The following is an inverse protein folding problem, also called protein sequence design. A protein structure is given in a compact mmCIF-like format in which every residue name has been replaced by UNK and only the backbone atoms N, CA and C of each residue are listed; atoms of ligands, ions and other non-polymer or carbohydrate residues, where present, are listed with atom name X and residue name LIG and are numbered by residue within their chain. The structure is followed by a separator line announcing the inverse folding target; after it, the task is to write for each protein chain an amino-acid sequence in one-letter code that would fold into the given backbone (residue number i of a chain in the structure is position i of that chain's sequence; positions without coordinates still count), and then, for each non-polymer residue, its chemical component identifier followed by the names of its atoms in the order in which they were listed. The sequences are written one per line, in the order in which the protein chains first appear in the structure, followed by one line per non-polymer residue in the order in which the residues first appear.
data_IF_972716625393
#
_entry.id   IF_972716625393
#
_cell.length_a   1.000
_cell.length_b   1.000
_cell.length_c   1.000
_cell.angle_alpha   90.00
_cell.angle_beta   90.00
_cell.angle_gamma   90.00
#
_symmetry.space_group_name_H-M   'P 1'
#
loop_
_entity.id
_entity.type
_entity.pdbx_description
1 polymer ?
#
# COMPACT_ATOMS: atom_id res chain seq x y z
N UNK A 1 1.84 -5.94 6.28
CA UNK A 1 2.35 -6.46 6.42
C UNK A 1 3.66 -6.13 5.45
N UNK A 2 4.74 -5.56 5.50
CA UNK A 2 5.86 -5.01 4.36
C UNK A 2 6.78 -6.04 3.92
N UNK A 3 7.29 -6.11 2.74
CA UNK A 3 8.18 -7.06 2.12
C UNK A 3 9.65 -6.50 1.77
N UNK A 4 10.43 -6.83 2.77
CA UNK A 4 11.45 -6.21 2.48
C UNK A 4 12.73 -6.74 1.05
N UNK A 5 13.03 -6.06 0.24
CA UNK A 5 14.03 -6.24 -0.43
C UNK A 5 15.69 -6.77 0.33
N UNK A 6 15.74 -8.07 -0.07
CA UNK A 6 17.58 -8.07 0.45
C UNK A 6 18.56 -7.24 -0.53
N UNK A 7 19.46 -6.38 0.29
CA UNK A 7 20.34 -5.96 -0.55
C UNK A 7 21.86 -6.87 0.39
N UNK A 8 22.12 -7.38 -0.32
CA UNK A 8 23.62 -8.32 -0.22
C UNK A 8 24.43 -7.80 -1.22
N UNK A 9 25.84 -7.32 -0.61
CA UNK A 9 26.87 -7.06 -1.71
C UNK A 9 27.01 -7.86 -2.69
N UNK A 10 26.37 -7.67 -3.82
CA UNK A 10 26.73 -7.96 -5.49
C UNK A 10 25.02 -8.41 -5.92
N UNK A 11 24.34 -7.58 -6.03
CA UNK A 11 23.66 -7.32 -7.84
C UNK A 11 22.72 -8.47 -7.50
N UNK A 12 22.01 -8.86 -6.19
CA UNK A 12 20.35 -9.65 -5.74
C UNK A 12 19.60 -8.77 -5.42
N UNK A 13 18.26 -8.38 -6.44
CA UNK A 13 17.13 -7.69 -5.92
C UNK A 13 16.35 -9.19 -5.75
N UNK A 14 15.52 -9.43 -4.72
CA UNK A 14 14.64 -10.18 -4.32
C UNK A 14 13.29 -9.78 -3.84
N UNK A 15 12.54 -9.63 -4.86
CA UNK A 15 10.71 -9.88 -4.15
C UNK A 15 10.34 -10.77 -3.50
N UNK A 16 10.24 -10.73 -2.25
CA UNK A 16 9.74 -11.64 -1.06
C UNK A 16 8.16 -11.88 -1.00
N UNK A 17 7.49 -12.66 -1.49
CA UNK A 17 5.81 -12.80 -0.64
C UNK A 17 6.20 -13.83 0.03
N UNK A 18 5.60 -13.42 1.42
CA UNK A 18 4.89 -14.25 2.59
C UNK A 18 3.34 -14.30 2.08
N UNK A 19 3.13 -15.53 2.20
CA UNK A 19 1.67 -15.87 1.85
C UNK A 19 1.28 -16.91 3.18
N UNK A 20 0.65 -16.17 4.45
CA UNK A 20 0.01 -16.91 5.28
C UNK A 20 -0.77 -17.71 5.10
N UNK A 21 -1.22 -18.97 4.67
CA UNK A 21 -2.24 -19.83 4.82
C UNK A 21 -2.70 -20.14 5.91
N UNK A 22 -3.93 -20.50 6.18
CA UNK A 22 -4.69 -20.77 7.59
C UNK A 22 -4.23 -22.06 8.47
N UNK A 23 -2.94 -22.79 7.94
CA UNK A 23 -2.94 -23.45 8.90
C UNK A 23 -0.87 -23.39 9.66
N UNK A 24 -0.76 -21.64 9.35
CA UNK A 24 0.09 -21.33 10.36
C UNK A 24 1.64 -21.60 10.04
N UNK A 25 1.92 -22.45 8.99
CA UNK A 25 3.36 -22.52 8.26
C UNK A 25 3.23 -21.62 7.42
N UNK A 26 4.44 -20.65 7.13
CA UNK A 26 4.51 -19.60 6.17
C UNK A 26 5.48 -20.36 5.24
N UNK A 27 5.26 -20.04 4.00
CA UNK A 27 6.31 -20.64 2.92
C UNK A 27 7.07 -19.44 1.98
N UNK A 28 8.13 -19.57 2.40
CA UNK A 28 9.02 -18.29 1.65
C UNK A 28 8.84 -18.70 0.28
N UNK A 29 8.54 -17.64 -0.60
CA UNK A 29 9.21 -17.83 -1.74
C UNK A 29 10.14 -16.67 -2.19
N UNK A 30 11.17 -17.10 -1.94
CA UNK A 30 12.27 -15.92 -2.74
C UNK A 30 12.48 -16.39 -3.95
N UNK A 31 12.06 -15.55 -5.21
CA UNK A 31 12.06 -15.51 -5.78
C UNK A 31 14.03 -14.84 -6.63
N UNK A 32 15.07 -15.54 -6.95
CA UNK A 32 16.32 -14.76 -7.48
C UNK A 32 15.94 -14.22 -8.43
N UNK A 33 16.93 -13.20 -8.72
CA UNK A 33 16.68 -11.91 -9.88
C UNK A 33 18.08 -11.85 -9.90
N UNK A 34 18.58 -12.37 -10.95
CA UNK A 34 19.76 -11.65 -11.60
C UNK A 34 19.45 -10.48 -12.79
N UNK A 35 19.88 -9.63 -12.39
CA UNK A 35 19.98 -8.38 -13.28
C UNK A 35 21.61 -8.23 -13.93
N UNK A 36 20.91 -7.89 -15.42
CA UNK A 36 22.13 -7.66 -16.04
C UNK A 36 21.27 -6.24 -16.77
N UNK A 37 21.84 -4.76 -15.99
CA UNK A 37 21.25 -3.53 -16.54
C UNK A 37 22.29 -3.44 -17.87
N UNK A 38 21.50 -3.47 -19.37
CA UNK A 38 22.55 -2.76 -20.36
C UNK A 38 21.62 -1.18 -20.55
N UNK A 39 22.62 -0.37 -19.46
CA UNK A 39 23.14 1.10 -19.92
C UNK A 39 23.89 1.06 -21.13
N UNK A 40 22.63 1.38 -22.07
CA UNK A 40 23.29 2.46 -23.22
C UNK A 40 22.76 4.38 -23.30
N UNK A 41 23.83 4.75 -23.04
CA UNK A 41 24.07 5.90 -23.37
C UNK A 41 23.03 7.11 -24.30
N UNK A 42 22.32 7.43 -23.66
CA UNK A 42 21.98 8.65 -24.21
C UNK A 42 20.57 9.50 -23.45
N UNK A 43 20.76 10.11 -22.95
CA UNK A 43 19.15 11.24 -21.79
C UNK A 43 18.75 11.57 -22.89
N UNK A 44 18.36 11.32 -23.94
CA UNK A 44 17.21 12.41 -24.61
C UNK A 44 16.31 11.32 -25.08
N UNK A 45 16.37 9.73 -25.01
CA UNK A 45 15.41 8.95 -25.74
C UNK A 45 14.84 8.23 -24.48
N UNK A 46 12.91 8.66 -24.73
CA UNK A 46 12.20 7.94 -24.21
C UNK A 46 12.07 6.95 -24.03
N UNK A 47 11.78 6.40 -22.83
CA UNK A 47 11.99 5.02 -22.28
C UNK A 47 10.79 4.35 -22.76
N UNK A 48 11.53 3.45 -24.38
CA UNK A 48 10.41 2.93 -25.33
C UNK A 48 10.21 1.48 -23.93
N UNK A 49 10.78 1.11 -23.44
CA UNK A 49 9.96 -0.10 -22.81
C UNK A 49 11.21 -1.11 -22.09
N UNK A 50 10.87 -1.51 -20.90
CA UNK A 50 11.54 -2.37 -19.77
C UNK A 50 11.20 -3.45 -19.54
N UNK A 51 12.20 -4.34 -19.71
CA UNK A 51 11.77 -6.03 -19.48
C UNK A 51 11.74 -6.53 -17.80
N UNK A 52 10.84 -6.72 -17.57
CA UNK A 52 10.95 -6.91 -15.96
C UNK A 52 9.65 -8.33 -15.85
N UNK A 53 10.17 -8.47 -14.31
CA UNK A 53 8.86 -9.73 -13.86
C UNK A 53 7.88 -8.98 -12.69
N UNK A 54 6.89 -9.79 -13.03
CA UNK A 54 5.41 -9.75 -12.59
C UNK A 54 4.54 -10.55 -11.67
N UNK A 55 4.25 -10.43 -10.64
CA UNK A 55 3.32 -11.62 -10.41
C UNK A 55 1.91 -11.28 -10.67
N UNK A 56 1.09 -12.10 -11.35
CA UNK A 56 -0.38 -12.38 -11.60
C UNK A 56 -0.81 -12.93 -11.55
N UNK A 57 -2.68 -12.91 -11.58
CA UNK A 57 -3.89 -13.52 -10.70
C UNK A 57 -3.73 -14.43 -11.74
N UNK A 58 -3.67 -15.52 -11.65
CA UNK A 58 -3.63 -16.69 -12.44
C UNK A 58 -4.93 -18.14 -12.27
N UNK A 59 -5.17 -17.39 -11.23
CA UNK A 59 -6.96 -18.37 -10.43
C UNK A 59 -7.17 -18.42 -9.38
N UNK A 60 -7.65 -18.92 -8.94
CA UNK A 60 -8.55 -18.74 -6.93
C UNK A 60 -6.94 -19.25 -6.62
N UNK A 61 -6.33 -18.05 -5.24
CA UNK A 61 -5.22 -18.36 -4.81
C UNK A 61 -4.28 -18.88 -4.96
N UNK A 62 -4.12 -18.15 -6.06
CA UNK A 62 -3.11 -18.62 -7.16
C UNK A 62 -2.30 -17.07 -7.74
N UNK A 63 -1.18 -17.65 -7.64
CA UNK A 63 -0.47 -16.48 -8.58
C UNK A 63 0.79 -17.22 -9.72
N UNK A 64 1.22 -16.46 -10.80
CA UNK A 64 2.22 -16.76 -11.60
C UNK A 64 2.81 -15.67 -11.61
N UNK A 65 4.24 -16.07 -12.00
CA UNK A 65 5.11 -15.44 -12.21
C UNK A 65 5.61 -15.01 -14.12
N UNK A 66 5.81 -13.85 -14.70
CA UNK A 66 5.62 -13.66 -16.01
C UNK A 66 7.10 -12.86 -16.13
N UNK A 67 7.27 -12.59 -17.38
CA UNK A 67 7.90 -11.83 -18.02
C UNK A 67 7.56 -11.38 -18.52
N UNK A 68 7.74 -9.88 -18.91
CA UNK A 68 7.21 -8.80 -20.28
C UNK A 68 7.80 -7.57 -20.28
N UNK A 69 7.21 -6.62 -20.94
CA UNK A 69 7.64 -5.49 -21.40
C UNK A 69 6.55 -4.18 -20.68
N UNK A 70 7.41 -3.64 -20.05
CA UNK A 70 6.92 -2.26 -19.45
C UNK A 70 6.87 -1.04 -20.75
N UNK A 71 6.03 -0.15 -20.54
CA UNK A 71 5.65 0.62 -21.65
C UNK A 71 5.13 2.28 -20.62
N UNK A 72 5.85 2.86 -20.69
CA UNK A 72 5.63 4.02 -20.06
C UNK A 72 4.11 5.39 -20.44
N UNK A 73 3.85 4.86 -21.55
CA UNK A 73 2.57 5.68 -22.17
C UNK A 73 2.19 6.82 -21.60
N UNK A 74 3.26 7.79 -21.16
CA UNK A 74 3.33 9.05 -20.59
C UNK A 74 3.65 9.12 -19.40
N UNK A 75 3.18 8.18 -18.25
CA UNK A 75 3.62 7.76 -17.05
C UNK A 75 4.84 7.49 -16.27
N UNK A 76 4.52 8.10 -15.07
CA UNK A 76 6.05 7.36 -14.50
C UNK A 76 6.66 6.27 -14.37
N UNK A 77 7.43 6.20 -14.97
CA UNK A 77 7.99 4.97 -14.56
C UNK A 77 8.63 4.29 -13.36
N UNK A 78 8.55 3.70 -12.30
CA UNK A 78 9.53 3.61 -11.28
C UNK A 78 10.02 1.82 -10.84
N UNK A 79 11.13 1.97 -10.46
CA UNK A 79 11.16 0.31 -10.06
C UNK A 79 10.87 0.27 -8.02
N UNK A 80 10.05 -0.87 -8.28
CA UNK A 80 8.97 -0.66 -6.65
C UNK A 80 10.65 -1.61 -5.60
N UNK A 81 10.25 -0.85 -4.88
CA UNK A 81 11.57 -1.17 -3.68
C UNK A 81 10.88 -2.02 -2.36
N UNK A 82 9.55 -1.59 -2.24
CA UNK A 82 8.28 -2.43 -0.92
C UNK A 82 7.16 -2.05 -1.57
N UNK A 83 6.59 -3.19 -1.31
CA UNK A 83 5.07 -3.24 -1.29
C UNK A 83 4.32 -3.86 -0.23
N UNK A 84 3.36 -3.32 0.02
CA UNK A 84 2.47 -4.23 0.93
C UNK A 84 1.12 -4.93 0.63
N UNK A 85 0.82 -5.42 1.44
CA UNK A 85 -0.53 -6.56 1.40
C UNK A 85 -1.48 -5.71 1.76
N UNK A 86 -2.20 -5.40 1.10
CA UNK A 86 -3.66 -4.87 1.43
C UNK A 86 -4.47 -6.21 1.74
N UNK A 87 -6.03 -5.57 2.14
CA UNK A 87 -7.28 -6.70 2.37
C UNK A 87 -8.29 -6.69 0.95
N UNK A 88 -7.75 -5.94 0.39
CA UNK A 88 -8.27 -5.93 -0.96
C UNK A 88 -7.68 -6.69 -1.84
N UNK A 89 -5.85 -6.73 -1.91
CA UNK A 89 -5.34 -7.40 -2.59
C UNK A 89 -5.76 -9.22 -2.17
N UNK A 90 -6.11 -9.61 -0.96
CA UNK A 90 -6.37 -10.76 0.09
C UNK A 90 -7.50 -11.05 -0.96
N UNK A 91 -8.67 -10.48 -1.26
CA UNK A 91 -10.00 -10.68 -1.60
C UNK A 91 -9.81 -11.09 -3.00
N UNK A 92 -9.09 -10.32 -4.01
CA UNK A 92 -8.63 -10.41 -5.44
C UNK A 92 -7.61 -11.82 -5.40
N UNK A 93 -6.97 -12.21 -4.47
CA UNK A 93 -6.65 -13.23 -4.49
C UNK A 93 -7.50 -14.75 -4.58
N UNK A 94 -8.19 -14.61 -3.12
CA UNK A 94 -9.60 -15.52 -3.59
C UNK A 94 -10.31 -15.21 -4.62
N UNK A 95 -10.77 -14.67 -5.43
CA UNK A 95 -11.52 -14.10 -6.63
C UNK A 95 -10.44 -14.24 -7.54
N UNK A 96 -9.39 -14.68 -7.51
CA UNK A 96 -8.26 -14.75 -8.88
C UNK A 96 -8.85 -15.02 -10.07
N UNK A 97 -10.13 -16.20 -10.16
CA UNK A 97 -10.44 -16.48 -11.15
C UNK A 97 -10.82 -15.15 -12.25
N UNK A 98 -11.59 -14.50 -11.20
CA UNK A 98 -12.52 -13.43 -11.97
C UNK A 98 -11.22 -12.15 -12.11
N UNK A 99 -10.55 -12.24 -11.71
CA UNK A 99 -9.26 -11.38 -11.65
C UNK A 99 -7.99 -11.66 -12.57
N UNK A 100 -8.31 -12.95 -13.07
CA UNK A 100 -7.25 -13.67 -13.97
C UNK A 100 -6.22 -12.43 -14.71
N UNK A 101 -5.12 -12.90 -14.92
CA UNK A 101 -4.68 -11.51 -15.75
C UNK A 101 -3.88 -10.21 -15.25
N UNK A 102 -4.64 -9.95 -13.87
CA UNK A 102 -4.28 -8.64 -13.35
C UNK A 102 -3.15 -8.67 -12.35
N UNK A 103 -2.23 -7.77 -12.62
CA UNK A 103 -0.85 -7.60 -11.64
C UNK A 103 -1.75 -6.67 -10.66
N UNK A 104 -1.63 -6.94 -9.01
CA UNK A 104 -2.37 -6.13 -7.88
C UNK A 104 -0.92 -5.67 -7.27
N UNK A 105 -1.40 -5.02 -6.10
CA UNK A 105 -0.37 -4.60 -5.35
C UNK A 105 -0.62 -2.73 -5.70
N UNK A 106 -0.98 -2.03 -4.38
CA UNK A 106 -1.16 -0.50 -3.77
C UNK A 106 -0.68 0.59 -3.49
N UNK A 107 -0.12 -0.31 -2.04
CA UNK A 107 0.91 -0.24 -1.02
C UNK A 107 2.32 -0.50 -1.55
N UNK A 108 3.19 0.94 -1.74
CA UNK A 108 4.40 0.51 -1.80
C UNK A 108 5.29 1.86 -2.17
N UNK A 109 6.11 1.90 -2.15
CA UNK A 109 7.19 2.54 -2.37
C UNK A 109 8.18 2.01 -3.60
N UNK A 110 9.24 3.23 -4.55
CA UNK A 110 9.97 3.05 -5.17
C UNK A 110 11.16 4.36 -5.94
N UNK A 111 11.42 4.11 -7.01
CA UNK A 111 12.39 5.09 -7.35
C UNK A 111 12.28 5.50 -8.58
N UNK A 112 12.19 6.71 -8.88
CA UNK A 112 11.72 7.38 -10.50
C UNK A 112 12.51 6.86 -10.80
N UNK A 113 12.57 5.97 -11.87
CA UNK A 113 13.41 5.74 -13.29
C UNK A 113 13.02 6.75 -14.61
N UNK A 114 11.77 7.29 -14.83
CA UNK A 114 11.21 8.02 -15.98
C UNK A 114 10.33 8.82 -15.35
N UNK A 115 10.26 10.04 -14.83
CA UNK A 115 9.03 11.02 -14.15
C UNK A 115 7.94 11.01 -14.77
N UNK A 116 7.65 10.85 -16.16
CA UNK A 116 7.08 10.91 -17.28
C UNK A 116 6.87 12.17 -17.08
N UNK A 117 5.20 13.10 -17.24
CA UNK A 117 4.92 14.74 -17.61
C UNK A 117 4.62 15.18 -15.88
N UNK A 118 5.46 14.92 -14.79
CA UNK A 118 5.38 15.30 -13.71
C UNK A 118 7.19 15.94 -13.21
N UNK A 119 7.12 17.49 -13.52
CA UNK A 119 8.10 17.99 -13.83
C UNK A 119 8.98 18.49 -12.06
N UNK A 120 8.10 17.96 -11.41
CA UNK A 120 8.85 17.86 -9.78
C UNK A 120 9.67 16.65 -9.20
N UNK A 121 9.60 15.89 -10.19
CA UNK A 121 10.30 14.94 -9.79
C UNK A 121 11.25 14.27 -10.77
N UNK A 122 12.55 13.72 -10.29
CA UNK A 122 13.67 13.54 -11.24
C UNK A 122 14.06 11.99 -11.32
N UNK A 123 14.78 11.08 -11.67
CA UNK A 123 15.18 9.57 -11.86
C UNK A 123 15.85 10.13 -10.74
N UNK A 124 15.85 8.54 -9.69
CA UNK A 124 16.52 8.49 -8.88
C UNK A 124 15.88 9.38 -8.15
N UNK A 125 14.54 9.83 -7.62
CA UNK A 125 14.03 10.41 -6.54
C UNK A 125 12.90 9.31 -6.00
N UNK A 126 12.44 9.08 -4.62
CA UNK A 126 12.11 8.04 -3.61
C UNK A 126 10.61 8.91 -3.89
N UNK A 127 9.81 7.77 -4.02
CA UNK A 127 8.14 7.89 -4.04
C UNK A 127 7.61 7.21 -3.48
N UNK A 128 6.43 7.65 -2.76
CA UNK A 128 4.90 6.46 -2.51
C UNK A 128 4.40 6.80 -3.59
N UNK A 129 3.37 6.11 -3.59
CA UNK A 129 2.02 6.23 -4.47
C UNK A 129 0.70 5.83 -3.87
N UNK A 130 0.34 6.69 -4.39
CA UNK A 130 -1.30 6.82 -4.11
C UNK A 130 -2.21 6.55 -4.58
N UNK A 131 -3.04 5.81 -4.22
CA UNK A 131 -4.61 5.60 -5.49
C UNK A 131 -5.93 6.02 -4.40
N UNK A 132 -6.69 6.70 -5.47
CA UNK A 132 -7.54 6.50 -5.35
C UNK A 132 -8.91 5.34 -5.81
N UNK A 133 -7.96 5.14 -7.10
CA UNK A 133 -8.98 4.13 -7.80
C UNK A 133 -7.49 3.00 -8.82
N UNK A 134 -7.62 2.10 -8.79
CA UNK A 134 -6.43 1.48 -9.24
C UNK A 134 -6.36 1.39 -10.70
N UNK A 135 -7.56 1.21 -10.98
CA UNK A 135 -8.15 1.30 -12.68
C UNK A 135 -8.38 2.65 -13.37
N UNK A 136 -8.26 3.74 -12.68
CA UNK A 136 -8.97 4.71 -12.93
C UNK A 136 -7.65 6.13 -12.92
N UNK A 137 -7.97 6.72 -13.95
CA UNK A 137 -7.05 8.08 -14.41
C UNK A 137 -7.95 9.43 -13.80
N UNK A 138 -8.23 10.05 -13.10
CA UNK A 138 -8.45 11.47 -13.13
C UNK A 138 -8.18 12.62 -13.83
N UNK A 139 -9.12 13.20 -14.57
CA UNK A 139 -8.45 14.09 -15.82
C UNK A 139 -7.71 15.02 -15.52
N UNK A 140 -7.58 15.22 -13.71
CA UNK A 140 -6.39 16.74 -13.49
C UNK A 140 -7.05 18.17 -14.23
N UNK A 141 -8.41 18.57 -15.06
CA UNK A 141 -9.02 19.20 -15.48
C UNK A 141 -10.09 20.06 -15.27
N UNK A 142 -11.16 19.20 -15.10
CA UNK A 142 -11.93 18.81 -14.68
C UNK A 142 -12.81 19.94 -13.29
N UNK A 143 -13.95 20.66 -13.05
CA UNK A 143 -14.18 21.08 -12.02
C UNK A 143 -13.99 20.08 -10.79
N UNK A 144 -14.56 19.23 -10.38
CA UNK A 144 -14.20 18.38 -9.32
C UNK A 144 -12.36 17.75 -9.29
N UNK A 145 -11.71 17.34 -10.52
CA UNK A 145 -10.67 17.01 -10.48
C UNK A 145 -9.14 18.78 -9.82
N UNK A 146 -10.05 20.27 -10.57
CA UNK A 146 -9.28 21.64 -10.05
C UNK A 146 -9.46 21.75 -8.31
N UNK A 147 -10.89 21.12 -7.98
CA UNK A 147 -11.31 21.45 -6.25
C UNK A 147 -10.77 20.15 -5.30
N UNK A 148 -9.41 19.14 -6.24
CA UNK A 148 -8.82 18.14 -5.17
C UNK A 148 -10.20 17.01 -5.18
N UNK A 149 -11.12 16.83 -5.17
CA UNK A 149 -12.06 16.20 -5.12
C UNK A 149 -12.40 14.91 -6.75
N UNK A 150 -11.13 13.96 -6.41
CA UNK A 150 -10.62 13.43 -7.67
C UNK A 150 -11.49 12.01 -8.18
N UNK A 151 -12.62 12.02 -6.92
CA UNK A 151 -13.41 10.87 -6.95
C UNK A 151 -14.73 11.01 -7.45
N UNK A 152 -14.60 12.56 -7.78
CA UNK A 152 -16.08 12.83 -9.07
C UNK A 152 -15.55 13.83 -10.27
N UNK A 153 -13.95 12.81 -10.50
CA UNK A 153 -14.33 13.03 -11.89
C UNK A 153 -14.89 12.76 -12.98
N UNK A 154 -14.92 14.09 -13.89
CA UNK A 154 -16.44 13.82 -14.95
C UNK A 154 -15.46 12.72 -16.51
N UNK A 155 -14.22 13.25 -16.12
CA UNK A 155 -13.31 12.57 -17.55
C UNK A 155 -12.50 11.46 -16.94
N UNK A 156 -12.80 10.09 -16.45
CA UNK A 156 -11.88 9.49 -15.98
C UNK A 156 -11.32 8.70 -17.16
N UNK A 157 -9.99 8.54 -16.89
CA UNK A 157 -9.27 7.17 -17.86
C UNK A 157 -9.62 6.09 -17.44
N UNK A 158 -10.14 4.79 -18.02
CA UNK A 158 -10.19 3.70 -17.34
C UNK A 158 -9.14 3.04 -18.11
N UNK A 159 -8.13 2.28 -17.23
CA UNK A 159 -7.30 1.04 -17.46
C UNK A 159 -8.08 -0.09 -18.00
N UNK A 160 -8.27 -0.94 -18.81
CA UNK A 160 -8.99 -2.17 -18.75
C UNK A 160 -7.58 -2.90 -18.92
N UNK A 161 -7.56 -4.04 -17.94
CA UNK A 161 -6.58 -4.88 -18.30
C UNK A 161 -7.07 -6.10 -19.34
N UNK A 162 -7.66 -5.86 -20.38
CA UNK A 162 -8.02 -6.82 -21.55
C UNK A 162 -6.78 -6.80 -22.16
N UNK A 163 -6.16 -8.17 -22.67
CA UNK A 163 -5.82 -9.07 -23.47
C UNK A 163 -4.52 -8.61 -23.26
N UNK A 164 -3.68 -8.59 -22.55
CA UNK A 164 -2.27 -9.00 -22.47
C UNK A 164 -1.07 -7.66 -22.56
N UNK A 165 -1.75 -6.78 -23.05
CA UNK A 165 -1.28 -5.36 -23.36
C UNK A 165 -0.82 -4.85 -21.75
N UNK A 166 0.07 -4.33 -21.07
CA UNK A 166 0.82 -4.35 -19.67
C UNK A 166 0.12 -3.10 -19.66
N UNK A 167 -1.38 -2.31 -19.08
CA UNK A 167 -1.83 -1.08 -18.90
C UNK A 167 -1.00 -0.77 -17.56
N UNK A 168 -1.33 -0.40 -15.82
CA UNK A 168 -0.72 -0.11 -15.30
C UNK A 168 -0.29 -1.28 -14.78
N UNK A 169 0.24 -2.07 -14.35
CA UNK A 169 0.29 -3.07 -13.77
C UNK A 169 0.51 -2.96 -11.85
N UNK A 170 0.11 -3.42 -11.50
CA UNK A 170 -0.36 -3.25 -9.96
C UNK A 170 1.97 -2.97 -9.43
N UNK A 171 1.55 -2.64 -7.92
CA UNK A 171 2.95 -2.89 -7.53
C UNK A 171 3.92 -4.62 -7.32
N UNK A 172 3.03 -5.63 -7.37
CA UNK A 172 3.68 -6.93 -7.39
C UNK A 172 4.09 -7.30 -9.06
N UNK A 173 5.73 -6.55 -9.10
CA UNK A 173 6.09 -6.45 -10.22
C UNK A 173 7.42 -5.80 -9.88
N UNK A 174 8.46 -5.74 -10.67
CA UNK A 174 9.83 -5.37 -10.95
C UNK A 174 9.73 -3.97 -10.61
N UNK A 175 8.88 -2.96 -11.89
CA UNK A 175 8.63 -2.04 -12.37
C UNK A 175 7.00 -1.79 -12.44
N UNK A 176 6.42 -0.67 -12.28
CA UNK A 176 5.15 -0.19 -12.59
C UNK A 176 5.26 1.32 -13.22
N UNK A 177 4.17 1.33 -13.22
CA UNK A 177 3.78 2.71 -14.14
C UNK A 177 2.74 3.59 -13.21
N UNK A 178 2.95 4.44 -12.58
CA UNK A 178 1.94 5.14 -12.58
C UNK A 178 1.85 6.47 -12.76
N UNK A 179 0.80 7.18 -12.10
CA UNK A 179 0.28 8.61 -12.47
C UNK A 179 1.10 9.64 -12.00
N UNK A 180 2.04 10.48 -12.98
CA UNK A 180 2.56 11.35 -11.94
C UNK A 180 2.36 12.13 -11.04
N UNK A 181 1.48 12.65 -11.04
CA UNK A 181 0.26 13.45 -10.24
C UNK A 181 -0.36 12.67 -8.44
N UNK A 182 -0.19 11.16 -8.58
CA UNK A 182 -0.30 10.38 -7.43
C UNK A 182 0.97 10.06 -7.27
N UNK A 183 2.25 10.78 -7.24
CA UNK A 183 3.73 10.21 -6.78
C UNK A 183 3.45 11.52 -5.44
N UNK A 184 4.09 11.02 -4.35
CA UNK A 184 4.59 11.82 -3.23
C UNK A 184 6.01 11.86 -3.10
N UNK A 185 6.78 12.48 -3.45
CA UNK A 185 8.74 12.85 -2.78
C UNK A 185 8.43 12.23 -0.99
N UNK A 186 8.98 10.66 -1.06
CA UNK A 186 9.63 10.64 0.31
C UNK A 186 11.03 11.59 0.69
N UNK A 187 10.94 11.94 2.10
CA UNK A 187 11.56 12.62 2.58
C UNK A 187 12.77 11.78 3.11
N UNK A 188 14.63 13.00 2.96
CA UNK A 188 15.37 11.99 3.12
C UNK A 188 15.28 11.20 4.02
N UNK A 189 14.52 11.37 5.22
CA UNK A 189 14.25 10.83 6.76
C UNK A 189 13.50 9.67 7.01
N UNK A 190 12.67 9.84 5.50
CA UNK A 190 11.92 8.53 5.31
C UNK A 190 12.37 7.28 4.52
N UNK A 191 12.25 6.29 5.11
CA UNK A 191 12.66 4.76 4.09
C UNK A 191 11.65 4.20 3.36
N UNK A 192 12.06 3.66 2.45
CA UNK A 192 11.52 2.80 1.30
C UNK A 192 10.06 2.12 1.89
N UNK A 193 10.64 1.14 3.14
CA UNK A 193 9.77 0.83 3.87
C UNK A 193 8.72 1.43 4.63
N UNK A 194 8.72 2.55 5.10
CA UNK A 194 8.44 3.48 5.78
C UNK A 194 7.30 3.99 4.34
N UNK A 195 7.98 4.37 3.44
CA UNK A 195 7.09 5.07 2.53
C UNK A 195 6.28 3.87 1.66
N UNK A 196 6.54 2.51 2.25
CA UNK A 196 5.23 1.90 1.47
C UNK A 196 3.83 1.35 2.15
N UNK A 197 4.18 2.78 3.31
CA UNK A 197 3.35 2.03 4.75
C UNK A 197 2.29 3.53 4.23
N UNK A 198 2.98 4.52 3.42
CA UNK A 198 1.87 5.93 3.31
C UNK A 198 0.53 5.60 3.15
N UNK A 199 0.20 5.21 1.78
CA UNK A 199 -1.12 4.54 1.88
C UNK A 199 -1.99 4.24 3.09
N UNK A 200 -1.92 3.29 3.52
CA UNK A 200 -2.64 2.37 4.67
C UNK A 200 -2.75 3.48 5.63
N UNK A 201 -1.84 4.40 5.93
CA UNK A 201 -1.63 5.57 7.25
C UNK A 201 -2.51 6.47 6.29
N UNK A 202 -2.46 6.73 5.65
CA UNK A 202 -3.52 7.81 4.75
C UNK A 202 -4.40 7.48 5.32
N UNK A 203 -5.27 6.38 4.83
CA UNK A 203 -6.67 6.04 5.23
C UNK A 203 -6.97 5.77 6.82
N UNK A 204 -5.67 5.73 7.87
CA UNK A 204 -6.14 5.65 9.31
C UNK A 204 -6.38 7.64 9.68
N UNK A 205 -5.60 8.21 8.63
CA UNK A 205 -5.71 9.61 8.92
C UNK A 205 -6.99 10.18 8.78
N UNK A 206 -7.50 9.55 7.54
CA UNK A 206 -8.77 9.92 7.11
C UNK A 206 -9.69 9.79 7.95
N UNK A 207 -9.80 8.67 7.97
CA UNK A 207 -10.92 7.67 9.62
C UNK A 207 -10.90 8.91 10.86
N UNK A 208 -9.73 8.98 11.32
CA UNK A 208 -9.49 9.93 12.40
C UNK A 208 -10.21 11.49 12.20
N UNK A 209 -9.82 11.82 10.71
CA UNK A 209 -10.85 13.41 10.54
C UNK A 209 -12.31 13.10 10.46
N UNK A 210 -12.56 11.94 10.12
CA UNK A 210 -14.51 12.07 9.34
C UNK A 210 -14.67 11.91 11.06
N UNK A 211 -13.28 10.85 11.96
CA UNK A 211 -14.29 10.79 13.19
C UNK A 211 -14.16 12.03 14.00
N UNK A 212 -13.84 12.82 13.85
CA UNK A 212 -13.72 14.47 14.27
C UNK A 212 -12.72 14.59 16.05
N UNK A 213 -11.88 13.70 15.80
CA UNK A 213 -11.54 13.18 16.88
C UNK A 213 -10.99 14.55 17.49
N UNK A 214 -10.14 14.93 19.02
CA UNK A 214 -10.52 16.24 19.29
C UNK A 214 -8.92 16.30 20.76
N UNK A 215 -8.48 16.82 20.86
CA UNK A 215 -7.16 17.00 22.47
C UNK A 215 -8.43 16.04 23.27
N UNK A 216 -7.53 15.46 24.17
CA UNK A 216 -8.72 14.82 25.08
C UNK A 216 -9.55 13.86 25.16
N UNK A 217 -9.79 13.51 23.66
CA UNK A 217 -10.92 12.58 23.79
C UNK A 217 -10.58 10.90 23.78
N UNK A 218 -11.30 10.21 24.37
CA UNK A 218 -10.98 9.01 24.28
C UNK A 218 -11.23 7.81 23.14
N UNK A 219 -10.48 7.46 22.78
CA UNK A 219 -11.05 6.69 21.53
C UNK A 219 -11.29 5.21 21.93
N UNK A 220 -11.96 4.39 20.93
CA UNK A 220 -12.01 3.10 21.06
C UNK A 220 -11.86 2.57 19.58
N UNK A 221 -10.98 1.93 19.47
CA UNK A 221 -10.65 1.55 17.99
C UNK A 221 -11.22 -0.30 17.92
N UNK A 222 -11.82 -0.23 16.34
CA UNK A 222 -12.00 -1.93 16.66
C UNK A 222 -11.38 -2.67 15.84
N UNK A 223 -10.82 -3.40 15.72
CA UNK A 223 -9.62 -3.96 15.08
C UNK A 223 -8.36 -3.82 14.99
N UNK A 224 -7.50 -4.56 15.35
CA UNK A 224 -6.11 -3.87 15.73
C UNK A 224 -5.20 -4.48 14.51
N UNK A 225 -5.80 -4.76 12.96
CA UNK A 225 -4.90 -4.56 12.02
C UNK A 225 -4.33 -3.45 11.46
N UNK A 226 -3.58 -2.95 10.61
CA UNK A 226 -2.70 -2.18 9.68
C UNK A 226 -3.86 -0.68 9.79
N UNK A 227 -4.94 -0.52 9.72
CA UNK A 227 -5.59 0.63 9.45
C UNK A 227 -5.53 0.93 10.93
N UNK A 228 -6.13 -0.42 12.07
CA UNK A 228 -6.52 0.43 13.58
C UNK A 228 -5.31 0.52 13.72
N UNK A 229 -4.24 0.37 14.08
CA UNK A 229 -2.43 0.90 14.28
C UNK A 229 -2.31 2.21 13.61
N UNK A 230 -3.07 2.30 12.44
CA UNK A 230 -2.76 3.86 11.86
C UNK A 230 -3.61 4.67 12.33
N UNK A 231 -4.71 4.47 12.86
CA UNK A 231 -5.97 5.13 13.50
C UNK A 231 -5.07 5.36 14.85
N UNK A 232 -4.70 4.11 15.68
CA UNK A 232 -4.27 4.73 16.60
C UNK A 232 -3.45 5.78 17.06
N UNK A 233 -1.99 5.46 15.99
CA UNK A 233 -0.59 7.10 15.39
C UNK A 233 -1.66 7.96 15.48
N UNK A 234 -2.34 8.02 14.89
CA UNK A 234 -3.46 9.39 13.84
C UNK A 234 -4.03 10.07 15.21
N UNK A 235 -4.95 9.05 16.30
CA UNK A 235 -5.64 9.81 17.24
C UNK A 235 -4.57 10.55 18.16
N UNK A 236 -3.40 9.56 18.73
CA UNK A 236 -2.71 9.97 19.46
C UNK A 236 -2.21 11.68 18.75
N UNK A 237 -1.82 11.36 17.84
CA UNK A 237 -0.70 12.45 17.32
C UNK A 237 -1.80 13.73 16.73
N UNK A 238 -3.67 13.86 17.04
CA UNK A 238 -5.00 14.55 17.16
C UNK A 238 -5.01 14.65 18.82
N UNK A 239 -3.93 14.32 19.97
CA UNK A 239 -4.27 14.69 21.00
C UNK A 239 -5.08 14.01 21.97
N UNK A 240 -5.57 12.59 21.08
CA UNK A 240 -6.13 11.74 22.61
C UNK A 240 -5.79 11.49 23.48
N UNK A 241 -6.66 11.33 24.74
CA UNK A 241 -6.09 11.47 25.95
C UNK A 241 -5.90 9.64 26.30
N UNK A 242 -6.31 8.96 25.51
CA UNK A 242 -6.62 7.31 26.13
C UNK A 242 -7.30 6.67 24.04
N UNK A 243 -6.73 5.34 24.28
CA UNK A 243 -6.39 4.76 22.76
C UNK A 243 -7.05 3.32 23.64
N UNK A 244 -7.91 2.79 23.33
CA UNK A 244 -8.39 1.38 23.85
C UNK A 244 -8.58 0.51 22.01
N UNK A 245 -7.91 -0.33 21.79
CA UNK A 245 -7.50 -1.52 20.95
C UNK A 245 -7.99 -2.59 21.38
N UNK A 246 -9.77 -3.04 20.64
CA UNK A 246 -10.33 -3.62 20.77
C UNK A 246 -9.52 -5.30 19.16
N UNK A 247 -9.28 -6.07 19.53
CA UNK A 247 -8.67 -7.05 18.97
C UNK A 247 -9.17 -8.25 18.80
N UNK A 248 -9.65 -9.40 18.26
CA UNK A 248 -9.76 -10.88 18.44
C UNK A 248 -8.26 -11.65 18.40
N UNK A 249 -7.52 -11.49 17.28
CA UNK A 249 -6.23 -12.53 17.44
C UNK A 249 -5.69 -11.93 18.21
N UNK A 250 -4.99 -13.21 19.50
CA UNK A 250 -4.32 -12.77 20.58
C UNK A 250 -2.77 -12.16 20.12
N UNK A 251 -2.07 -12.96 19.04
CA UNK A 251 -0.83 -12.77 18.23
C UNK A 251 -0.76 -11.35 18.17
N UNK A 252 -1.99 -11.00 17.33
CA UNK A 252 -2.00 -9.10 17.08
C UNK A 252 -2.02 -8.43 18.05
N UNK A 253 -3.04 -8.86 19.13
CA UNK A 253 -2.80 -8.07 20.68
C UNK A 253 -1.55 -7.68 20.99
N UNK A 254 -0.61 -8.92 21.14
CA UNK A 254 0.70 -8.89 21.57
C UNK A 254 1.67 -7.81 20.87
N UNK A 255 1.64 -8.19 19.35
CA UNK A 255 2.29 -7.19 18.64
C UNK A 255 1.82 -5.41 18.86
N UNK A 256 -0.14 -5.08 18.69
CA UNK A 256 0.00 -3.57 19.44
C UNK A 256 0.69 -3.31 20.31
N UNK A 257 0.49 -4.20 21.43
CA UNK A 257 0.96 -3.83 22.59
C UNK A 257 2.37 -3.73 23.18
N UNK A 258 3.32 -4.52 21.98
CA UNK A 258 4.91 -4.26 21.38
C UNK A 258 4.98 -3.08 20.76
N UNK A 259 4.27 -2.50 20.39
CA UNK A 259 4.46 -1.23 19.67
C UNK A 259 3.63 0.22 20.17
N UNK A 260 3.28 -0.05 21.37
CA UNK A 260 2.99 0.83 22.24
C UNK A 260 2.54 1.88 21.64
N UNK A 261 1.12 1.45 20.36
CA UNK A 261 0.27 2.65 19.88
C UNK A 261 -0.89 2.72 20.68
N UNK A 262 -1.17 2.12 21.27
CA UNK A 262 -3.07 2.07 22.32
C UNK A 262 -2.37 2.05 23.94
N UNK A 263 -2.83 2.82 24.78
CA UNK A 263 -3.06 2.69 26.36
C UNK A 263 -3.41 1.20 26.95
N UNK A 264 -4.94 0.99 26.07
CA UNK A 264 -5.25 -0.68 26.18
C UNK A 264 -5.54 -1.54 25.03
N UNK A 265 -5.38 -2.84 25.01
CA UNK A 265 -5.29 -3.33 23.94
C UNK A 265 -6.64 -4.51 24.81
N UNK A 266 -7.50 -4.67 24.47
CA UNK A 266 -8.73 -5.74 24.92
C UNK A 266 -8.83 -6.88 23.62
N UNK A 267 -9.19 -8.20 24.00
CA UNK A 267 -9.89 -8.99 23.69
C UNK A 267 -11.35 -8.87 22.86
N UNK A 268 -11.59 -8.80 21.70
CA UNK A 268 -12.42 -8.44 20.98
C UNK A 268 -14.17 -9.77 21.63
N UNK A 269 -13.68 -10.36 21.68
CA UNK A 269 -14.04 -11.76 22.00
C UNK A 269 -14.11 -12.13 23.38
N UNK A 270 -13.93 -11.10 24.57
CA UNK A 270 -13.67 -11.42 25.89
C UNK A 270 -15.40 -11.55 26.67
N UNK A 271 -15.76 -12.37 27.26
CA UNK A 271 -17.23 -12.34 27.88
C UNK A 271 -17.96 -11.44 28.64
N UNK A 272 -16.99 -10.49 29.11
CA UNK A 272 -17.19 -9.26 29.78
C UNK A 272 -16.55 -7.88 28.73
N UNK A 273 -16.23 -8.16 27.82
CA UNK A 273 -15.64 -6.77 26.84
C UNK A 273 -16.52 -5.33 26.99
N UNK A 274 -17.86 -5.70 27.39
CA UNK A 274 -18.43 -4.39 27.88
C UNK A 274 -17.89 -3.82 29.31
N UNK A 275 -17.89 -4.77 29.89
CA UNK A 275 -17.39 -4.04 31.47
C UNK A 275 -16.22 -3.83 31.66
N UNK A 276 -15.26 -4.25 30.33
CA UNK A 276 -13.65 -3.92 30.84
C UNK A 276 -13.94 -2.29 29.73
N UNK A 277 -14.27 -2.44 28.98
CA UNK A 277 -14.66 -1.01 28.49
C UNK A 277 -15.10 0.18 28.72
N UNK A 278 -16.44 -0.28 30.06
CA UNK A 278 -16.77 0.83 31.17
C UNK A 278 -16.10 0.93 32.03
N UNK A 279 -14.92 -0.20 32.52
CA UNK A 279 -14.32 0.58 33.62
C UNK A 279 -13.05 1.17 33.03
N UNK A 280 -12.70 1.11 31.82
CA UNK A 280 -11.26 2.00 31.04
C UNK A 280 -11.96 3.18 30.79
N UNK A 281 -13.00 3.47 30.40
CA UNK A 281 -13.53 4.67 30.28
C UNK A 281 -13.98 5.30 31.44
N UNK A 282 -14.31 4.98 32.72
CA UNK A 282 -14.72 5.51 33.57
C UNK A 282 -15.69 6.14 33.51
N UNK A 283 -17.30 5.75 32.89
CA UNK A 283 -18.49 6.39 32.66
C UNK A 283 -19.14 5.41 31.51
N UNK A 284 -20.01 5.43 31.72
CA UNK A 284 -21.34 5.25 30.32
C UNK A 284 -20.63 5.55 28.79
N UNK A 285 -20.40 4.92 28.05
CA UNK A 285 -20.03 5.18 26.78
C UNK A 285 -21.19 5.63 26.12
N UNK A 286 -21.39 6.95 25.70
CA UNK A 286 -22.31 7.68 24.48
C UNK A 286 -21.64 7.20 23.22
N UNK A 287 -22.37 6.29 22.57
CA UNK A 287 -22.38 6.66 21.17
C UNK A 287 -22.71 7.50 20.31
#
# INVERSE_FOLDING_TARGET
MVFQGFAEEKSWHGICVFIKNKTGCGTQMTVPVCWRSRTHGDKSKEWEAIMMKYAVLSGNERFEIREGELKSNGCAVLQVTHVGVCGTDTSYWHEGERYRGVVIGHEYSGVVVAPGTNRALKPGDRVAGYTQNVFQEPCGHCEACLAGDWDHCTNRRVFTWKGGELGHPGAYSQYTTWFPHSLVKLPDNVTNEEGAMAEPFAVGLHAIQVSQVKPNDRVLILGGGIIGMSCAEWARTFGASEITVSELNPQKREIIRGYQVADHVVAADAPDLEQQLLDISGAAMTC
#
